data_IF_996855988659
#
_entry.id   IF_996855988659
#
_cell.length_a   1.000
_cell.length_b   1.000
_cell.length_c   1.000
_cell.angle_alpha   90.00
_cell.angle_beta   90.00
_cell.angle_gamma   90.00
#
_symmetry.space_group_name_H-M   'P 1'
#
loop_
_entity.id
_entity.type
_entity.pdbx_description
1 polymer ?
#
# COMPACT_ATOMS: atom_id res chain seq x y z
N UNK A 1 -28.42 -3.50 -38.99
CA UNK A 1 -27.23 -3.01 -38.49
C UNK A 1 -26.64 -2.17 -39.26
N UNK A 2 -26.16 -1.37 -39.22
CA UNK A 2 -25.97 0.07 -39.82
C UNK A 2 -24.46 0.11 -39.81
N UNK A 3 -23.33 0.23 -40.47
CA UNK A 3 -21.74 0.59 -40.30
C UNK A 3 -21.61 1.40 -39.02
N UNK A 4 -22.57 2.44 -38.68
CA UNK A 4 -22.94 3.41 -37.74
C UNK A 4 -23.11 3.04 -36.27
N UNK A 5 -23.67 1.77 -36.62
CA UNK A 5 -24.52 1.02 -35.36
C UNK A 5 -23.13 0.45 -34.60
N UNK A 6 -22.40 -0.09 -35.67
CA UNK A 6 -20.87 -1.11 -35.29
C UNK A 6 -20.08 -0.22 -35.22
N UNK A 7 -19.83 0.56 -35.77
CA UNK A 7 -18.87 1.56 -34.96
C UNK A 7 -19.43 2.07 -33.70
N UNK A 8 -20.60 2.37 -33.16
CA UNK A 8 -21.15 3.05 -31.97
C UNK A 8 -20.97 1.69 -31.04
N UNK A 9 -20.96 0.80 -30.97
CA UNK A 9 -20.84 -0.42 -30.57
C UNK A 9 -19.32 -0.84 -29.84
N UNK A 10 -18.31 -0.95 -30.72
CA UNK A 10 -17.03 -1.08 -30.83
C UNK A 10 -16.61 0.39 -30.44
N UNK A 11 -16.84 1.44 -30.11
CA UNK A 11 -16.29 2.74 -29.40
C UNK A 11 -17.07 2.10 -27.86
N UNK A 12 -18.35 1.81 -27.62
CA UNK A 12 -18.34 1.02 -26.25
C UNK A 12 -17.65 0.04 -25.80
N UNK A 13 -17.18 -0.81 -26.48
CA UNK A 13 -16.03 -1.43 -25.78
C UNK A 13 -14.87 -0.93 -25.46
N UNK A 14 -14.72 0.30 -24.98
CA UNK A 14 -13.63 0.99 -24.41
C UNK A 14 -13.24 0.02 -22.52
N UNK A 15 -12.51 -0.48 -22.38
CA UNK A 15 -12.31 -0.86 -20.97
C UNK A 15 -12.56 -0.48 -20.13
N UNK A 16 -13.83 -0.84 -19.27
CA UNK A 16 -14.12 -0.28 -17.89
C UNK A 16 -13.68 -0.58 -16.83
N UNK A 17 -12.40 0.00 -16.01
CA UNK A 17 -11.95 -0.27 -14.61
C UNK A 17 -13.13 -0.70 -13.82
N UNK A 18 -13.33 -1.45 -13.66
CA UNK A 18 -14.66 -2.06 -12.39
C UNK A 18 -13.73 -3.20 -11.34
N UNK A 19 -13.46 -2.89 -10.21
CA UNK A 19 -12.86 -3.50 -9.36
C UNK A 19 -13.49 -3.31 -7.70
N UNK A 20 -13.48 -4.34 -6.82
CA UNK A 20 -14.92 -4.15 -5.59
C UNK A 20 -13.81 -4.61 -4.51
N UNK A 21 -13.51 -4.01 -3.78
CA UNK A 21 -12.62 -4.38 -2.70
C UNK A 21 -13.72 -4.40 -1.31
N UNK A 22 -13.02 -5.57 -0.51
CA UNK A 22 -13.39 -5.59 1.02
C UNK A 22 -12.99 -5.13 2.05
N UNK A 23 -13.58 -4.52 2.90
CA UNK A 23 -13.11 -3.23 4.05
C UNK A 23 -13.33 -3.40 5.18
N UNK A 24 -12.71 -4.12 6.02
CA UNK A 24 -13.62 -3.91 7.67
C UNK A 24 -14.18 -2.62 7.64
N UNK A 25 -15.38 -3.29 8.34
CA UNK A 25 -16.66 -2.32 8.09
C UNK A 25 -15.89 -0.92 9.26
N UNK A 26 -15.03 -0.82 10.44
CA UNK A 26 -14.47 -0.34 10.98
C UNK A 26 -13.33 0.95 10.69
N UNK A 27 -13.15 0.50 9.43
CA UNK A 27 -12.27 1.35 8.55
C UNK A 27 -12.84 2.17 7.23
N UNK A 28 -14.22 1.89 6.97
CA UNK A 28 -14.76 2.67 5.88
C UNK A 28 -15.50 3.59 6.21
N UNK A 29 -15.46 4.20 7.47
CA UNK A 29 -15.61 5.92 8.15
C UNK A 29 -14.18 6.55 8.04
N UNK A 30 -12.80 5.96 7.49
CA UNK A 30 -11.34 6.17 7.68
C UNK A 30 -11.56 6.53 6.05
N UNK A 31 -11.90 5.46 5.00
CA UNK A 31 -11.85 6.01 3.55
C UNK A 31 -12.92 6.84 2.95
N UNK A 32 -14.11 6.93 3.85
CA UNK A 32 -15.34 8.14 4.19
C UNK A 32 -14.68 9.26 4.17
N UNK A 33 -14.09 9.77 5.38
CA UNK A 33 -13.59 10.59 5.85
C UNK A 33 -14.72 11.71 6.50
N UNK A 34 -13.95 12.88 6.98
CA UNK A 34 -15.38 13.59 7.78
C UNK A 34 -15.58 14.71 6.22
N UNK A 35 -17.31 14.33 6.24
CA UNK A 35 -17.59 15.01 5.52
C UNK A 35 -17.49 14.53 3.91
N UNK A 36 -16.67 13.48 4.24
CA UNK A 36 -16.52 12.46 2.82
C UNK A 36 -15.53 13.35 2.01
N UNK A 37 -14.41 14.10 3.03
CA UNK A 37 -13.70 14.97 2.49
C UNK A 37 -12.46 13.76 1.90
N UNK A 38 -12.04 12.34 2.62
CA UNK A 38 -11.29 11.40 1.72
C UNK A 38 -11.77 11.25 1.20
N UNK A 39 -13.06 10.35 0.52
CA UNK A 39 -13.17 9.63 -0.53
C UNK A 39 -12.91 10.94 -1.82
N UNK A 40 -13.85 12.17 -1.63
CA UNK A 40 -13.25 13.65 -2.58
C UNK A 40 -12.35 13.14 -2.98
N UNK A 41 -10.96 13.18 -1.94
CA UNK A 41 -9.77 13.59 -2.65
C UNK A 41 -9.23 12.51 -2.81
N UNK A 42 -9.43 11.37 -2.77
CA UNK A 42 -9.19 10.09 -3.36
C UNK A 42 -9.98 10.18 -5.03
N UNK A 43 -10.75 10.29 -5.49
CA UNK A 43 -11.06 10.97 -6.57
C UNK A 43 -10.76 11.60 -6.97
N UNK A 44 -10.31 13.15 -6.91
CA UNK A 44 -10.40 13.65 -7.60
C UNK A 44 -8.44 13.75 -7.80
N UNK A 45 -7.63 12.90 -7.41
CA UNK A 45 -6.25 12.43 -7.50
C UNK A 45 -6.10 11.65 -7.98
N UNK A 46 -6.97 10.79 -8.60
CA UNK A 46 -7.15 9.71 -9.39
C UNK A 46 -8.61 9.49 -10.55
N UNK A 47 -8.88 10.25 -10.87
CA UNK A 47 -9.91 10.34 -11.66
C UNK A 47 -11.12 9.23 -12.20
N UNK A 48 -11.22 8.82 -10.59
CA UNK A 48 -12.10 7.35 -10.46
C UNK A 48 -13.13 7.64 -9.47
N UNK A 49 -14.65 7.16 -9.67
CA UNK A 49 -15.55 7.15 -8.69
C UNK A 49 -15.87 5.75 -7.58
N UNK A 50 -15.78 6.30 -6.55
CA UNK A 50 -15.78 5.11 -5.27
C UNK A 50 -17.21 5.26 -4.94
N UNK A 51 -17.64 3.98 -5.01
CA UNK A 51 -19.17 3.56 -4.55
C UNK A 51 -18.51 2.64 -3.00
N UNK A 52 -19.06 3.07 -1.91
CA UNK A 52 -18.70 3.00 -0.57
C UNK A 52 -20.04 2.44 0.34
N UNK A 53 -20.26 1.29 0.35
CA UNK A 53 -21.36 0.74 0.56
C UNK A 53 -21.25 0.49 2.50
N UNK A 54 -21.59 0.68 3.43
CA UNK A 54 -21.44 0.95 4.78
C UNK A 54 -20.82 -0.91 5.27
N UNK A 55 -21.48 -1.48 4.80
CA UNK A 55 -21.30 -2.92 5.29
C UNK A 55 -20.00 -3.48 4.67
N UNK A 56 -19.07 -2.22 3.86
CA UNK A 56 -17.53 -2.88 4.09
C UNK A 56 -17.10 -3.20 2.60
N UNK A 57 -18.02 -2.90 1.66
CA UNK A 57 -17.91 -3.09 0.12
C UNK A 57 -17.26 -1.75 -0.44
N UNK A 58 -16.26 -1.47 -1.34
CA UNK A 58 -16.04 -0.29 -1.90
C UNK A 58 -15.24 -0.60 -3.22
N UNK A 59 -16.63 0.03 -4.37
CA UNK A 59 -16.11 -0.09 -5.51
C UNK A 59 -15.57 0.86 -6.35
N UNK A 60 -14.64 0.48 -6.78
CA UNK A 60 -13.73 1.69 -7.75
C UNK A 60 -14.10 1.41 -9.25
N UNK A 61 -14.49 2.59 -10.10
CA UNK A 61 -15.19 2.41 -11.09
C UNK A 61 -14.56 3.79 -12.31
N UNK A 62 -13.80 3.27 -13.53
CA UNK A 62 -13.57 4.40 -14.31
C UNK A 62 -13.96 4.68 -15.34
N UNK A 63 -15.03 6.00 -15.89
CA UNK A 63 -15.48 5.93 -16.88
C UNK A 63 -14.64 5.84 -18.15
N UNK A 64 -15.19 5.33 -18.97
CA UNK A 64 -14.56 4.45 -20.30
C UNK A 64 -14.12 5.71 -21.02
N UNK A 65 -12.80 5.19 -21.88
CA UNK A 65 -12.60 6.25 -23.08
C UNK A 65 -11.08 7.25 -22.11
N UNK A 66 -10.71 7.59 -21.53
CA UNK A 66 -9.29 8.10 -21.35
C UNK A 66 -8.73 7.81 -19.81
N UNK A 67 -9.59 7.18 -19.13
CA UNK A 67 -8.43 6.86 -17.88
C UNK A 67 -7.63 5.79 -18.00
N UNK A 68 -6.44 6.89 -17.39
CA UNK A 68 -5.19 6.11 -17.14
C UNK A 68 -5.33 4.95 -16.09
N UNK A 69 -4.91 3.46 -16.98
CA UNK A 69 -4.97 2.34 -16.11
C UNK A 69 -4.29 2.48 -14.55
N UNK A 70 -3.17 3.10 -14.77
CA UNK A 70 -2.07 3.43 -13.08
C UNK A 70 -3.09 4.30 -12.11
N UNK A 71 -3.97 5.36 -12.72
CA UNK A 71 -4.82 5.77 -11.38
C UNK A 71 -5.07 5.44 -11.21
N UNK A 72 -6.16 3.81 -11.93
CA UNK A 72 -7.22 2.95 -11.36
C UNK A 72 -6.68 2.11 -10.27
N UNK A 73 -5.11 1.67 -10.67
CA UNK A 73 -4.50 0.50 -9.60
C UNK A 73 -3.97 1.58 -8.54
N UNK A 74 -3.70 3.27 -8.68
CA UNK A 74 -3.41 3.82 -7.26
C UNK A 74 -4.50 4.23 -6.10
N UNK A 75 -5.66 4.68 -6.46
CA UNK A 75 -6.95 3.99 -6.14
C UNK A 75 -7.49 2.93 -4.93
N UNK A 76 -6.90 2.01 -6.32
CA UNK A 76 -7.40 0.54 -5.67
C UNK A 76 -5.66 0.35 -4.35
N UNK A 77 -5.16 0.73 -4.78
CA UNK A 77 -3.56 0.54 -3.46
C UNK A 77 -3.98 1.58 -2.36
N UNK A 78 -4.52 3.09 -2.95
CA UNK A 78 -4.94 3.89 -1.47
C UNK A 78 -5.78 3.35 -0.58
N UNK A 79 -6.88 2.41 -1.11
CA UNK A 79 -8.10 1.87 -0.63
C UNK A 79 -7.73 0.69 0.32
N UNK A 80 -6.77 0.08 -0.63
CA UNK A 80 -6.44 -1.23 0.49
C UNK A 80 -5.28 -0.72 1.62
N UNK A 81 -4.78 0.62 1.44
CA UNK A 81 -3.82 0.85 2.56
C UNK A 81 -4.34 1.28 3.33
N UNK A 82 -5.95 2.14 3.20
CA UNK A 82 -6.31 2.20 4.46
C UNK A 82 -7.05 1.52 4.93
N UNK A 83 -7.35 0.23 4.13
CA UNK A 83 -8.06 -0.81 5.03
C UNK A 83 -7.24 -1.66 5.37
N UNK A 84 -5.91 -1.45 4.85
CA UNK A 84 -5.01 -2.18 5.80
C UNK A 84 -4.40 -1.30 7.23
N UNK A 85 -4.96 -0.15 7.68
CA UNK A 85 -4.60 0.43 9.05
C UNK A 85 -4.01 2.05 8.44
N UNK A 86 -3.72 1.86 7.14
CA UNK A 86 -2.60 3.49 7.05
C UNK A 86 -3.79 4.71 7.15
N UNK A 87 -3.21 5.67 7.58
CA UNK A 87 -4.02 7.03 7.74
C UNK A 87 -4.31 7.43 6.08
N UNK A 88 -5.15 8.09 6.02
CA UNK A 88 -5.40 8.74 4.87
C UNK A 88 -4.18 9.67 4.19
N UNK A 89 -3.82 10.54 5.01
CA UNK A 89 -2.40 11.02 4.55
C UNK A 89 -1.04 10.26 4.30
N UNK A 90 -0.93 9.12 5.03
CA UNK A 90 0.04 8.03 4.50
C UNK A 90 -0.57 7.43 2.99
N UNK A 91 -1.63 6.97 2.84
CA UNK A 91 -1.92 6.63 1.98
C UNK A 91 -2.15 7.22 0.50
N UNK A 92 -2.31 8.48 0.59
CA UNK A 92 -2.29 9.56 0.06
C UNK A 92 -0.98 9.67 -1.03
N UNK A 93 0.29 9.47 -0.25
CA UNK A 93 1.36 9.15 -0.71
C UNK A 93 1.49 8.55 -1.96
N UNK A 94 0.81 7.39 -2.23
CA UNK A 94 0.15 6.25 -3.71
C UNK A 94 0.48 6.83 -4.78
N UNK A 95 0.02 8.00 -4.92
CA UNK A 95 -0.34 8.76 -5.75
C UNK A 95 1.29 9.55 -6.15
N UNK A 96 2.11 9.59 -5.27
CA UNK A 96 3.82 9.84 -6.06
C UNK A 96 4.09 8.75 -6.90
N UNK A 97 4.59 9.10 -8.02
CA UNK A 97 5.80 8.67 -8.98
C UNK A 97 6.39 7.47 -8.31
N UNK A 98 6.28 6.24 -8.61
CA UNK A 98 7.45 4.93 -7.55
C UNK A 98 6.58 4.59 -6.62
N UNK A 99 5.71 5.53 -5.24
CA UNK A 99 5.88 4.41 -4.70
C UNK A 99 4.78 3.74 -4.80
N UNK A 100 4.91 2.50 -3.74
CA UNK A 100 4.13 1.34 -3.96
C UNK A 100 3.54 0.99 -2.31
N UNK A 101 2.23 0.54 -2.78
CA UNK A 101 1.78 -0.78 -1.78
C UNK A 101 2.49 -1.97 -2.02
N UNK A 102 3.01 -2.39 -0.56
CA UNK A 102 3.10 -3.61 -0.56
C UNK A 102 2.57 -4.09 0.54
N UNK A 103 2.18 -5.54 0.89
CA UNK A 103 0.83 -6.13 1.65
C UNK A 103 1.48 -7.44 1.87
N UNK A 104 1.80 -8.28 3.29
CA UNK A 104 2.17 -9.56 3.59
C UNK A 104 1.61 -9.71 4.76
N UNK A 105 1.02 -11.07 4.28
CA UNK A 105 -0.04 -11.58 4.82
C UNK A 105 0.84 -12.48 6.25
N UNK A 106 0.31 -12.49 7.37
CA UNK A 106 1.27 -13.17 8.18
C UNK A 106 0.17 -14.66 8.55
N UNK A 107 -0.62 -15.07 7.81
CA UNK A 107 -1.40 -15.92 7.73
C UNK A 107 -0.57 -17.11 7.55
N UNK A 108 0.30 -17.62 7.08
CA UNK A 108 0.94 -18.80 6.84
C UNK A 108 2.40 -18.70 7.61
N UNK A 109 2.38 -17.60 8.72
CA UNK A 109 3.37 -17.42 9.69
C UNK A 109 2.88 -17.98 11.05
N UNK A 110 1.84 -17.49 11.16
CA UNK A 110 1.16 -17.42 12.83
C UNK A 110 -0.31 -18.37 12.59
N UNK A 111 -0.85 -18.86 11.51
CA UNK A 111 -1.76 -20.00 11.29
C UNK A 111 -3.23 -18.87 11.48
N UNK A 112 -4.18 -19.95 12.77
CA UNK A 112 -5.20 -19.11 13.62
C UNK A 112 -5.17 -18.71 14.46
N UNK A 113 -3.99 -18.89 14.91
CA UNK A 113 -3.52 -18.43 16.70
C UNK A 113 -3.44 -17.58 16.55
N UNK A 114 -4.07 -16.22 17.68
CA UNK A 114 -4.30 -15.25 17.75
C UNK A 114 -3.42 -14.79 19.41
N UNK A 115 -2.70 -15.60 19.95
CA UNK A 115 -1.44 -15.61 20.51
C UNK A 115 -0.10 -15.74 19.88
N UNK A 116 -0.20 -16.35 18.90
CA UNK A 116 1.12 -15.98 17.73
C UNK A 116 1.00 -14.66 16.67
N UNK A 117 -0.09 -14.42 16.87
CA UNK A 117 -0.33 -13.13 16.39
C UNK A 117 -0.19 -12.18 16.75
N UNK A 118 -0.30 -11.72 18.04
CA UNK A 118 0.01 -10.66 18.85
C UNK A 118 1.04 -10.94 19.25
N UNK A 119 1.69 -11.99 19.20
CA UNK A 119 3.14 -11.93 19.43
C UNK A 119 4.15 -11.99 18.12
N UNK A 120 3.85 -12.03 16.92
CA UNK A 120 4.36 -11.62 15.67
C UNK A 120 4.55 -10.12 15.47
N UNK A 121 3.34 -9.81 15.56
CA UNK A 121 3.06 -8.05 15.64
C UNK A 121 3.64 -7.55 16.49
N UNK A 122 3.90 -8.02 17.87
CA UNK A 122 4.73 -6.92 18.83
C UNK A 122 6.24 -7.05 18.75
N UNK A 123 6.67 -8.58 18.62
CA UNK A 123 7.91 -8.24 17.43
C UNK A 123 8.30 -6.81 16.62
N UNK A 124 7.38 -7.14 15.80
CA UNK A 124 7.35 -6.01 14.24
C UNK A 124 7.17 -4.34 15.04
N UNK A 125 6.17 -4.07 15.65
CA UNK A 125 5.99 -3.06 16.23
C UNK A 125 7.45 -2.86 17.13
N UNK A 126 7.75 -3.65 18.40
CA UNK A 126 8.66 -3.45 19.28
C UNK A 126 8.58 -2.80 20.19
N UNK A 127 9.16 -2.52 21.03
CA UNK A 127 9.07 -1.31 22.77
C UNK A 127 8.51 -0.05 21.83
N UNK A 128 7.16 0.57 22.39
CA UNK A 128 6.90 1.43 22.18
C UNK A 128 6.93 1.69 20.76
N UNK A 129 7.07 0.73 19.84
CA UNK A 129 7.04 1.04 18.25
C UNK A 129 8.37 0.89 17.85
N UNK A 130 9.23 1.51 18.55
CA UNK A 130 10.74 1.09 18.37
C UNK A 130 11.29 0.32 17.10
N UNK A 131 11.07 -1.08 16.84
CA UNK A 131 11.64 -1.59 15.80
C UNK A 131 10.57 -0.94 14.61
N UNK A 132 9.40 -0.96 14.60
CA UNK A 132 9.22 -0.42 13.46
C UNK A 132 9.18 0.96 13.11
N UNK A 133 9.21 2.03 13.94
CA UNK A 133 10.46 3.32 13.60
C UNK A 133 11.40 3.36 12.85
N UNK A 134 12.12 2.09 13.55
CA UNK A 134 13.52 1.70 13.15
C UNK A 134 13.62 1.64 11.57
N UNK A 135 12.38 0.42 10.97
CA UNK A 135 12.19 0.07 9.85
C UNK A 135 11.95 1.18 9.05
N UNK A 136 11.36 1.90 9.37
CA UNK A 136 10.71 3.26 8.72
C UNK A 136 11.81 3.67 8.17
N UNK A 137 12.32 4.46 9.29
CA UNK A 137 13.29 5.30 9.05
C UNK A 137 14.42 5.53 8.28
N UNK A 138 15.00 3.96 8.37
CA UNK A 138 16.19 3.40 7.50
C UNK A 138 16.03 3.23 6.12
N UNK A 139 14.85 2.75 6.28
CA UNK A 139 14.30 2.38 4.78
C UNK A 139 13.67 2.95 4.10
N UNK A 140 13.68 4.17 4.50
CA UNK A 140 12.76 5.36 4.16
C UNK A 140 10.80 4.86 3.94
N UNK A 141 10.83 3.76 4.48
CA UNK A 141 9.10 3.42 4.27
C UNK A 141 8.18 4.20 5.08
N UNK A 142 6.95 3.75 4.91
CA UNK A 142 5.90 3.67 6.15
C UNK A 142 5.29 2.10 6.17
N UNK A 143 5.35 1.85 7.36
CA UNK A 143 4.48 0.50 7.87
C UNK A 143 3.56 0.37 9.04
N UNK A 144 2.73 -0.24 8.55
CA UNK A 144 1.34 -0.42 9.23
C UNK A 144 1.10 -1.92 9.43
N UNK A 145 0.58 -1.94 11.01
CA UNK A 145 0.23 -3.83 11.35
C UNK A 145 -1.02 -3.39 11.85
N UNK A 146 -2.07 -4.01 10.90
CA UNK A 146 -3.70 -4.24 11.27
C UNK A 146 -3.86 -5.38 10.81
N UNK A 147 -5.00 -6.26 11.86
CA UNK A 147 -5.30 -7.61 11.14
C UNK A 147 -4.07 -8.53 11.51
N UNK A 148 -4.17 -9.16 10.30
CA UNK A 148 -3.47 -10.52 9.82
C UNK A 148 -2.42 -10.17 8.96
N UNK A 149 -1.49 -8.71 8.88
CA UNK A 149 -1.07 -8.06 7.47
C UNK A 149 -0.21 -7.18 8.07
N UNK A 150 0.73 -6.83 7.40
CA UNK A 150 1.91 -5.94 7.51
C UNK A 150 1.81 -5.32 6.27
N UNK A 151 2.00 -3.95 6.30
CA UNK A 151 1.57 -3.02 4.80
C UNK A 151 2.51 -2.06 5.06
N UNK A 152 3.15 -1.76 4.02
CA UNK A 152 4.71 -0.89 3.82
C UNK A 152 4.36 -0.16 2.69
N UNK A 153 4.47 1.12 2.76
CA UNK A 153 4.41 2.21 1.84
C UNK A 153 6.04 2.36 1.56
N UNK A 154 5.97 2.79 0.31
CA UNK A 154 7.59 3.06 -0.19
C UNK A 154 7.96 2.78 -1.60
N UNK A 155 9.11 3.12 -2.16
CA UNK A 155 9.98 3.59 -3.33
C UNK A 155 10.87 1.92 -3.00
N UNK A 156 11.40 1.45 -3.82
CA UNK A 156 12.57 0.99 -4.08
C UNK A 156 13.84 1.58 -4.18
N UNK A 157 14.79 0.98 -3.34
CA UNK A 157 15.45 -0.80 -2.91
C UNK A 157 14.61 -0.52 -1.50
N UNK A 158 14.36 0.76 -0.87
CA UNK A 158 13.66 0.79 0.19
C UNK A 158 12.05 -0.29 1.08
N UNK A 159 11.59 -0.74 -0.39
CA UNK A 159 10.65 -1.75 0.05
C UNK A 159 10.91 -3.10 0.32
N UNK A 160 11.57 -3.49 -0.81
CA UNK A 160 12.77 -4.97 -0.45
C UNK A 160 13.22 -4.87 1.16
N UNK A 161 14.04 -3.95 1.24
CA UNK A 161 14.87 -4.14 2.81
C UNK A 161 13.37 -4.32 3.88
N UNK A 162 12.52 -3.34 3.77
CA UNK A 162 11.69 -3.25 4.68
C UNK A 162 10.63 -4.61 5.04
N UNK A 163 10.90 -5.38 3.93
CA UNK A 163 9.85 -6.75 3.53
C UNK A 163 11.04 -7.57 4.65
N UNK A 164 12.41 -7.62 3.88
CA UNK A 164 13.04 -8.93 4.69
C UNK A 164 12.96 -8.40 5.71
N UNK A 165 13.32 -7.10 6.48
CA UNK A 165 13.55 -7.09 8.08
C UNK A 165 12.07 -7.28 8.77
N UNK A 166 11.19 -7.39 8.10
CA UNK A 166 9.96 -7.99 8.36
C UNK A 166 9.75 -9.18 8.67
N UNK A 167 10.16 -9.58 7.26
CA UNK A 167 10.27 -11.05 7.26
C UNK A 167 10.75 -12.27 8.04
N UNK A 168 12.21 -11.50 8.44
CA UNK A 168 12.97 -11.87 9.72
C UNK A 168 12.52 -11.83 11.18
N UNK A 169 11.77 -10.98 11.29
CA UNK A 169 10.85 -10.63 12.85
C UNK A 169 9.87 -12.10 12.86
N UNK A 170 8.84 -11.82 11.51
CA UNK A 170 7.96 -13.20 11.52
C UNK A 170 8.45 -14.37 11.57
N UNK A 171 9.40 -14.82 11.05
CA UNK A 171 10.22 -16.21 11.04
C UNK A 171 11.17 -15.89 12.84
N UNK A 172 10.93 -14.75 13.89
CA UNK A 172 11.47 -15.27 14.66
C UNK A 172 13.12 -15.12 14.95
N UNK A 173 13.35 -14.42 14.43
CA UNK A 173 14.85 -13.87 13.85
C UNK A 173 15.13 -12.98 15.10
N UNK A 174 16.26 -13.09 16.06
CA UNK A 174 16.24 -11.61 16.93
C UNK A 174 16.23 -10.31 16.51
N UNK A 175 16.14 -9.39 17.88
CA UNK A 175 16.07 -7.86 17.16
C UNK A 175 17.43 -7.32 16.74
N UNK A 176 18.56 -7.88 17.07
CA UNK A 176 19.94 -7.61 17.28
C UNK A 176 20.48 -7.88 15.61
N UNK A 177 19.78 -9.43 14.90
CA UNK A 177 20.26 -9.85 13.76
C UNK A 177 19.43 -8.60 12.67
N UNK A 178 17.51 -8.38 13.12
CA UNK A 178 17.31 -8.01 12.06
C UNK A 178 17.96 -6.01 11.87
N UNK A 179 18.10 -5.49 13.50
CA UNK A 179 19.33 -4.28 13.11
C UNK A 179 19.90 -4.04 12.09
N UNK A 180 21.13 -5.00 12.79
CA UNK A 180 22.32 -5.17 11.99
C UNK A 180 21.97 -5.26 10.22
N UNK A 181 21.14 -6.29 9.65
CA UNK A 181 20.44 -6.22 8.35
C UNK A 181 20.22 -4.93 8.16
N UNK A 182 19.27 -4.31 8.72
CA UNK A 182 19.05 -2.75 8.33
C UNK A 182 20.30 -1.99 8.08
N UNK A 183 21.41 -1.91 8.99
CA UNK A 183 22.52 -1.25 9.12
C UNK A 183 23.33 -1.02 7.61
N UNK A 184 23.15 -2.64 7.72
CA UNK A 184 23.74 -3.12 5.95
C UNK A 184 22.43 -2.53 4.59
N UNK A 185 21.36 -2.62 4.90
CA UNK A 185 20.74 -2.36 3.93
C UNK A 185 20.66 -0.19 3.46
N UNK A 186 21.29 0.43 4.71
CA UNK A 186 21.18 1.45 5.09
C UNK A 186 22.53 1.86 3.65
N UNK A 187 23.76 1.44 4.44
CA UNK A 187 24.92 1.51 3.38
C UNK A 187 24.57 1.04 1.71
N UNK A 188 24.07 0.03 1.16
CA UNK A 188 23.47 -0.19 0.69
C UNK A 188 22.57 1.05 -0.42
N UNK A 189 22.06 1.69 0.39
CA UNK A 189 21.08 2.51 -0.42
C UNK A 189 21.55 3.89 -0.37
N UNK A 190 22.82 4.51 0.68
CA UNK A 190 23.66 4.96 0.72
C UNK A 190 24.44 5.44 -0.91
N UNK A 191 25.03 4.16 -0.90
CA UNK A 191 26.02 3.60 -2.12
C UNK A 191 25.45 3.80 -3.62
N UNK A 192 24.26 3.50 -3.30
CA UNK A 192 23.16 2.89 -4.97
C UNK A 192 23.49 4.67 -4.82
N UNK A 193 22.69 5.59 -3.72
CA UNK A 193 22.42 7.21 -4.18
C UNK A 193 24.05 7.80 -4.92
N UNK A 194 25.02 7.35 -4.27
CA UNK A 194 26.12 8.21 -4.37
C UNK A 194 26.60 7.82 -5.96
N UNK A 195 26.55 6.22 -6.60
CA UNK A 195 26.41 6.36 -7.94
C UNK A 195 25.71 6.86 -8.71
N UNK A 196 24.28 6.98 -8.43
CA UNK A 196 23.52 7.98 -9.14
C UNK A 196 24.16 9.29 -9.41
N UNK A 197 24.29 10.25 -8.52
CA UNK A 197 25.09 11.22 -8.63
C UNK A 197 26.10 11.25 -9.87
N UNK A 198 26.99 10.10 -9.58
CA UNK A 198 28.27 10.56 -9.58
C UNK A 198 28.13 10.15 -11.74
N UNK A 199 27.16 9.57 -11.64
CA UNK A 199 26.75 9.23 -13.49
C UNK A 199 26.02 10.29 -13.94
N UNK A 200 25.68 11.40 -13.15
CA UNK A 200 24.78 12.08 -13.21
C UNK A 200 25.13 13.35 -13.96
N UNK A 201 26.84 14.11 -13.80
CA UNK A 201 27.59 14.60 -13.97
C UNK A 201 28.63 14.59 -15.32
N UNK A 202 27.97 14.00 -15.86
CA UNK A 202 28.47 13.07 -17.72
C UNK A 202 27.78 13.86 -18.62
#
# INVERSE_FOLDING_TARGET
>A
MSLLDISSQLVRSRMSFKETIRVPVERVGVIVGRNGGVRRRIQQLTNVALDIDPEGSVTISSAGGSADPVLAWKARDIVRAIARGFSPKNALTLTDEDTMLLVISLRDAVGTSPSQLKRVAGRIIGEHGRTRRAIEQITETKVSVYGRTVSIIGMEPGLDYARRAIEMLVSGAPHSAVYARLERSRREMNRQEAELWENTDL
#
